data_IF_464177779138
#
_entry.id   IF_464177779138
#
_cell.length_a   1.000
_cell.length_b   1.000
_cell.length_c   1.000
_cell.angle_alpha   90.00
_cell.angle_beta   90.00
_cell.angle_gamma   90.00
#
_symmetry.space_group_name_H-M   'P 1'
#
loop_
_entity.id
_entity.type
_entity.pdbx_description
1 polymer ?
#
# COMPACT_ATOMS: atom_id res chain seq x y z
N UNK A 1 6.23 29.75 3.82
CA UNK A 1 7.45 29.30 3.37
C UNK A 1 7.48 28.86 1.81
N UNK A 2 7.22 29.12 0.43
CA UNK A 2 7.14 28.59 -0.76
C UNK A 2 8.69 27.34 -1.09
N UNK A 3 8.50 26.34 -0.84
CA UNK A 3 9.42 25.30 -0.67
C UNK A 3 10.02 25.43 -2.61
N UNK A 4 11.25 26.33 -2.98
CA UNK A 4 11.68 26.33 -4.60
C UNK A 4 11.40 25.09 -4.85
N UNK A 5 10.84 24.37 -6.56
CA UNK A 5 11.03 23.08 -6.94
C UNK A 5 12.53 23.44 -7.48
N UNK A 6 12.89 22.30 -6.42
CA UNK A 6 14.16 21.64 -6.65
C UNK A 6 14.09 21.04 -7.98
N UNK A 7 14.99 21.77 -9.48
CA UNK A 7 15.13 20.96 -10.33
C UNK A 7 15.83 19.86 -10.16
N UNK A 8 15.05 18.77 -10.66
CA UNK A 8 15.31 17.62 -10.52
C UNK A 8 16.19 16.93 -11.68
N UNK A 9 17.44 16.72 -11.37
CA UNK A 9 18.90 16.48 -12.13
C UNK A 9 18.64 14.92 -12.11
N UNK A 10 18.88 14.37 -13.26
CA UNK A 10 18.68 12.74 -13.43
C UNK A 10 19.94 11.85 -13.46
N UNK A 11 20.95 12.87 -12.79
CA UNK A 11 22.03 12.52 -12.36
C UNK A 11 22.25 12.29 -11.34
N UNK A 12 21.32 13.42 -10.34
CA UNK A 12 20.93 12.99 -8.61
C UNK A 12 20.29 11.68 -8.38
N UNK A 13 19.16 11.08 -9.23
CA UNK A 13 18.42 10.15 -9.33
C UNK A 13 19.08 8.81 -9.29
N UNK A 14 19.95 8.71 -10.32
CA UNK A 14 20.84 7.79 -10.65
C UNK A 14 21.67 7.81 -9.74
N UNK A 15 22.51 8.44 -8.71
CA UNK A 15 23.61 8.30 -7.80
C UNK A 15 23.11 7.81 -6.91
N UNK A 16 21.36 8.00 -6.40
CA UNK A 16 20.55 7.43 -5.19
C UNK A 16 20.06 6.59 -5.37
N UNK A 17 20.14 5.85 -6.38
CA UNK A 17 19.39 4.57 -6.73
C UNK A 17 20.95 3.36 -6.56
N UNK A 18 20.20 2.45 -5.56
CA UNK A 18 21.04 0.91 -5.26
C UNK A 18 20.14 -0.09 -5.75
N UNK A 19 20.50 -1.17 -5.66
CA UNK A 19 20.29 -3.03 -5.91
C UNK A 19 19.11 -2.91 -5.05
N UNK A 20 19.65 -2.62 -3.56
CA UNK A 20 18.12 -3.04 -2.47
C UNK A 20 17.14 -1.61 -2.36
N UNK A 21 16.83 -0.61 -2.76
CA UNK A 21 15.74 0.57 -3.16
C UNK A 21 14.76 -0.52 -4.52
N UNK A 22 15.57 -0.82 -5.61
CA UNK A 22 15.12 -1.57 -7.46
C UNK A 22 14.10 -2.86 -6.34
N UNK A 23 15.14 -3.67 -5.59
CA UNK A 23 14.30 -5.15 -5.09
C UNK A 23 13.60 -4.36 -4.22
N UNK A 24 13.01 -3.79 -2.85
CA UNK A 24 12.48 -3.02 -2.33
C UNK A 24 11.15 -3.19 -3.00
N UNK A 25 11.23 -2.33 -4.09
CA UNK A 25 10.70 -1.38 -4.90
C UNK A 25 9.55 -2.74 -5.80
N UNK A 26 10.22 -3.62 -6.06
CA UNK A 26 10.25 -4.87 -6.60
C UNK A 26 8.56 -5.88 -5.47
N UNK A 27 9.48 -6.25 -4.47
CA UNK A 27 9.04 -6.53 -3.67
C UNK A 27 7.69 -5.97 -3.11
N UNK A 28 7.78 -5.06 -2.86
CA UNK A 28 6.32 -3.99 -2.79
C UNK A 28 5.68 -4.42 -3.52
N UNK A 29 5.81 -3.75 -5.12
CA UNK A 29 4.69 -4.35 -6.12
C UNK A 29 4.00 -5.70 -6.22
N UNK A 30 5.33 -6.50 -5.83
CA UNK A 30 5.02 -8.41 -6.11
C UNK A 30 3.61 -8.58 -4.92
N UNK A 31 4.04 -8.01 -3.42
CA UNK A 31 3.19 -8.42 -1.78
C UNK A 31 1.66 -7.36 -2.81
N UNK A 32 1.99 -6.49 -2.80
CA UNK A 32 0.74 -5.87 -3.25
C UNK A 32 -0.35 -6.48 -4.16
N UNK A 33 0.13 -6.61 -5.58
CA UNK A 33 -0.58 -7.77 -6.42
C UNK A 33 -0.90 -9.17 -6.06
N UNK A 34 -0.06 -9.58 -5.84
CA UNK A 34 -0.53 -11.28 -4.88
C UNK A 34 -1.46 -11.29 -3.96
N UNK A 35 -1.24 -10.38 -3.18
CA UNK A 35 -2.00 -10.29 -1.97
C UNK A 35 -3.65 -9.96 -2.33
N UNK A 36 -4.20 -9.09 -3.35
CA UNK A 36 -5.20 -8.20 -3.68
C UNK A 36 -5.76 -8.08 -5.09
N UNK A 37 -4.71 -8.67 -5.75
CA UNK A 37 -5.58 -8.49 -7.56
C UNK A 37 -6.54 -9.20 -8.12
N UNK A 38 -6.25 -10.41 -7.18
CA UNK A 38 -7.66 -11.48 -6.82
C UNK A 38 -8.82 -10.65 -6.77
N UNK A 39 -8.98 -9.81 -5.73
CA UNK A 39 -10.14 -9.06 -5.06
C UNK A 39 -10.41 -8.23 -6.31
N UNK A 40 -9.32 -7.23 -6.46
CA UNK A 40 -9.97 -6.89 -7.45
C UNK A 40 -10.51 -7.03 -9.12
N UNK A 41 -10.60 -8.13 -9.99
CA UNK A 41 -10.54 -8.75 -10.50
C UNK A 41 -11.87 -9.20 -10.14
N UNK A 42 -12.40 -9.55 -8.63
CA UNK A 42 -13.42 -9.77 -8.52
C UNK A 42 -14.53 -9.11 -8.45
N UNK A 43 -13.99 -7.34 -7.88
CA UNK A 43 -14.49 -6.26 -8.16
C UNK A 43 -15.21 -5.76 -9.29
N UNK A 44 -14.03 -6.06 -10.18
CA UNK A 44 -14.95 -5.47 -11.80
C UNK A 44 -15.31 -7.05 -12.68
N UNK A 45 -15.54 -8.31 -12.34
CA UNK A 45 -16.59 -9.26 -12.26
C UNK A 45 -17.82 -8.94 -11.77
N UNK A 46 -17.91 -8.94 -10.76
CA UNK A 46 -19.47 -8.45 -10.06
C UNK A 46 -19.97 -7.00 -10.60
N UNK A 47 -19.29 -6.16 -10.98
CA UNK A 47 -19.36 -4.90 -11.43
C UNK A 47 -20.14 -4.96 -13.00
N UNK A 48 -19.79 -6.22 -13.98
CA UNK A 48 -20.91 -6.45 -14.86
C UNK A 48 -19.38 -5.94 -15.96
N UNK A 49 -17.90 -6.40 -15.72
CA UNK A 49 -17.11 -6.23 -16.83
C UNK A 49 -16.43 -7.32 -17.39
N UNK A 50 -16.97 -7.14 -18.92
CA UNK A 50 -15.47 -8.08 -19.49
C UNK A 50 -14.06 -8.29 -19.24
N UNK A 51 -13.96 -9.26 -19.75
CA UNK A 51 -12.46 -9.40 -19.82
C UNK A 51 -11.49 -8.07 -20.28
N UNK A 52 -11.98 -7.75 -21.31
CA UNK A 52 -11.03 -7.17 -21.84
C UNK A 52 -10.91 -5.24 -21.05
N UNK A 53 -12.26 -5.23 -20.83
CA UNK A 53 -12.68 -4.14 -19.26
C UNK A 53 -12.27 -4.54 -18.33
N UNK A 54 -11.57 -5.79 -17.69
CA UNK A 54 -10.75 -5.69 -16.23
C UNK A 54 -9.77 -5.49 -16.98
N UNK A 55 -8.83 -5.99 -18.44
CA UNK A 55 -8.09 -5.83 -18.50
C UNK A 55 -7.32 -3.88 -18.85
N UNK A 56 -8.26 -3.25 -19.29
CA UNK A 56 -8.26 -2.04 -18.77
C UNK A 56 -8.20 -1.42 -17.64
N UNK A 57 -9.14 -2.07 -16.59
CA UNK A 57 -8.94 -1.89 -15.23
C UNK A 57 -7.60 -1.65 -14.63
N UNK A 58 -6.83 -2.26 -14.73
CA UNK A 58 -5.44 -2.95 -14.21
C UNK A 58 -4.78 -1.76 -15.09
N UNK A 59 -4.86 -1.91 -16.04
CA UNK A 59 -3.71 -0.86 -16.76
C UNK A 59 -4.13 0.54 -16.37
N UNK A 60 -5.39 0.97 -16.14
CA UNK A 60 -5.47 2.41 -15.48
C UNK A 60 -5.07 2.79 -14.12
N UNK A 61 -5.16 1.24 -13.15
CA UNK A 61 -5.07 1.52 -11.57
C UNK A 61 -2.86 1.19 -11.75
N UNK A 62 -2.83 0.54 -13.10
CA UNK A 62 -0.81 0.45 -12.94
C UNK A 62 -0.66 1.61 -13.15
N UNK A 63 -1.16 1.93 -14.05
CA UNK A 63 -0.43 3.98 -14.52
C UNK A 63 -1.13 4.48 -13.79
N UNK A 64 -1.85 4.97 -13.04
CA UNK A 64 -2.40 5.63 -11.96
C UNK A 64 -1.42 5.74 -10.90
N UNK A 65 -1.54 4.01 -10.43
CA UNK A 65 -0.55 3.72 -8.98
C UNK A 65 1.77 4.21 -9.75
N UNK A 66 1.16 4.16 -10.82
CA UNK A 66 3.02 4.20 -11.33
C UNK A 66 3.23 5.57 -11.81
N UNK A 67 2.46 6.46 -11.94
CA UNK A 67 2.59 7.71 -12.16
C UNK A 67 2.87 8.78 -10.71
N UNK A 68 1.37 8.28 -10.00
CA UNK A 68 1.63 8.83 -8.21
C UNK A 68 2.96 8.60 -7.66
N UNK A 69 3.20 7.31 -7.65
CA UNK A 69 4.54 6.60 -6.76
C UNK A 69 5.61 7.58 -7.50
N UNK A 70 6.09 7.96 -8.58
CA UNK A 70 7.30 8.21 -9.29
C UNK A 70 7.06 9.65 -9.40
N UNK A 71 5.92 10.75 -9.47
CA UNK A 71 5.34 11.41 -9.48
C UNK A 71 5.79 12.50 -8.28
N UNK A 72 5.09 11.87 -7.09
CA UNK A 72 4.91 12.27 -5.81
C UNK A 72 5.94 12.15 -5.05
N UNK A 73 6.95 11.02 -5.27
CA UNK A 73 7.97 10.69 -4.67
C UNK A 73 9.16 11.28 -4.80
N UNK A 74 9.35 12.09 -6.66
CA UNK A 74 10.43 12.73 -6.87
C UNK A 74 9.79 13.83 -6.13
N UNK A 75 8.95 14.57 -6.25
CA UNK A 75 8.50 16.04 -5.94
C UNK A 75 8.30 16.45 -4.42
N UNK A 76 8.65 15.29 -3.62
CA UNK A 76 8.26 15.52 -2.02
C UNK A 76 10.23 14.84 -1.61
N UNK A 77 10.73 14.28 -2.03
CA UNK A 77 11.87 13.35 -1.61
C UNK A 77 10.95 12.54 -0.88
N UNK A 78 10.09 11.76 0.04
CA UNK A 78 9.37 11.10 0.06
C UNK A 78 9.44 9.72 -0.46
N UNK A 79 8.91 8.37 0.31
CA UNK A 79 8.95 7.09 -0.71
C UNK A 79 7.80 7.43 -0.14
N UNK A 80 6.89 7.56 -0.92
CA UNK A 80 5.18 8.16 -1.25
C UNK A 80 4.56 6.56 -2.25
N UNK A 81 4.72 5.80 -1.79
CA UNK A 81 3.99 4.62 -2.24
C UNK A 81 2.66 4.61 -2.24
N UNK A 82 1.69 4.61 -3.45
CA UNK A 82 0.37 4.66 -3.93
C UNK A 82 -0.60 3.26 -4.08
N UNK A 83 -1.12 2.59 -3.66
CA UNK A 83 -2.24 1.63 -4.40
C UNK A 83 -3.29 1.73 -4.50
N UNK A 84 -4.11 0.95 -5.59
CA UNK A 84 -5.66 0.80 -5.31
C UNK A 84 -6.30 0.40 -3.92
N UNK A 85 -7.43 0.66 -3.88
CA UNK A 85 -8.26 0.25 -2.78
C UNK A 85 -8.54 -0.86 -2.71
N UNK A 86 -7.92 -2.02 -1.74
CA UNK A 86 -8.15 -3.47 -1.42
C UNK A 86 -9.47 -3.34 -0.80
N UNK A 87 -9.71 -2.50 0.40
CA UNK A 87 -11.51 -2.84 0.90
C UNK A 87 -12.23 -2.40 0.17
N UNK A 88 -11.80 -1.26 -0.31
CA UNK A 88 -12.41 -0.65 -1.42
C UNK A 88 -13.07 -1.51 -2.66
N UNK A 89 -12.50 -2.30 -3.18
CA UNK A 89 -12.39 -3.10 -4.00
C UNK A 89 -13.27 -4.82 -3.30
N UNK A 90 -13.53 -4.63 -2.61
CA UNK A 90 -13.78 -5.91 -1.85
C UNK A 90 -15.28 -5.52 -1.65
N UNK A 91 -15.78 -4.21 -1.15
CA UNK A 91 -17.10 -3.02 -1.29
C UNK A 91 -17.70 -3.29 -2.46
N UNK A 92 -17.14 -3.43 -3.81
CA UNK A 92 -17.17 -3.35 -4.86
C UNK A 92 -17.82 -4.45 -5.23
N UNK A 93 -17.47 -5.86 -4.42
CA UNK A 93 -17.87 -6.61 -4.48
C UNK A 93 -20.01 -7.28 -4.43
N UNK A 94 -20.02 -6.61 -3.50
CA UNK A 94 -21.48 -6.63 -3.13
C UNK A 94 -22.19 -5.11 -3.24
N UNK A 95 -21.58 -4.05 -3.34
CA UNK A 95 -22.36 -2.76 -3.49
C UNK A 95 -22.69 -2.65 -4.99
N UNK A 96 -21.98 -3.32 -6.14
CA UNK A 96 -22.29 -2.78 -7.28
C UNK A 96 -22.94 -3.85 -8.11
N UNK A 97 -23.59 -3.99 -7.14
CA UNK A 97 -24.21 -5.73 -7.54
C UNK A 97 -25.83 -4.95 -8.33
N UNK A 98 -26.39 -5.63 -9.19
CA UNK A 98 -27.47 -4.94 -10.10
C UNK A 98 -27.49 -3.17 -10.53
N UNK A 99 -26.24 -2.63 -10.75
CA UNK A 99 -25.71 -1.71 -11.11
C UNK A 99 -25.49 -1.53 -12.30
N UNK A 100 -25.57 -0.98 -13.81
CA UNK A 100 -24.95 -0.81 -14.85
C UNK A 100 -23.58 -0.59 -15.00
N UNK A 101 -21.93 -0.99 -15.50
CA UNK A 101 -21.18 -0.37 -15.25
C UNK A 101 -20.98 0.44 -15.56
N UNK A 102 -21.53 1.22 -16.61
CA UNK A 102 -21.21 2.97 -16.81
C UNK A 102 -21.82 3.72 -15.36
N UNK A 103 -22.73 3.37 -14.77
CA UNK A 103 -23.31 4.45 -13.64
C UNK A 103 -22.03 4.03 -12.29
N UNK A 104 -21.29 2.64 -12.21
CA UNK A 104 -20.51 2.42 -10.80
C UNK A 104 -19.05 2.93 -11.61
N UNK A 105 -19.10 3.12 -13.18
CA UNK A 105 -17.62 4.46 -13.75
C UNK A 105 -18.29 5.44 -13.10
N UNK A 106 -19.37 6.01 -12.85
CA UNK A 106 -19.51 7.22 -12.58
C UNK A 106 -19.48 7.55 -10.80
N UNK A 107 -19.77 6.60 -10.32
CA UNK A 107 -19.57 6.45 -9.02
C UNK A 107 -18.20 6.57 -9.10
N UNK A 108 -17.09 5.89 -9.69
CA UNK A 108 -15.80 6.11 -9.47
C UNK A 108 -15.08 7.54 -9.57
N UNK A 109 -15.75 8.20 -10.36
CA UNK A 109 -15.80 9.74 -10.99
C UNK A 109 -15.98 10.42 -9.31
N UNK A 110 -17.48 10.52 -8.92
CA UNK A 110 -17.60 11.04 -7.89
C UNK A 110 -16.95 10.71 -6.67
N UNK A 111 -16.34 9.49 -5.91
CA UNK A 111 -15.52 8.89 -5.29
C UNK A 111 -14.13 10.03 -5.55
N UNK A 112 -13.98 9.93 -6.59
CA UNK A 112 -12.47 11.08 -7.30
C UNK A 112 -12.63 12.44 -6.98
N UNK A 113 -13.42 12.70 -7.28
CA UNK A 113 -14.12 14.39 -7.08
C UNK A 113 -13.65 14.18 -5.62
N UNK A 114 -14.73 13.67 -4.90
CA UNK A 114 -14.33 14.23 -3.28
C UNK A 114 -13.31 13.68 -2.65
N UNK A 115 -12.50 12.40 -3.22
CA UNK A 115 -11.29 12.44 -2.80
C UNK A 115 -10.08 13.68 -3.06
N UNK A 116 -10.35 14.31 -4.21
CA UNK A 116 -9.73 15.72 -4.58
C UNK A 116 -10.07 16.45 -4.27
N UNK A 117 -11.09 16.87 -4.10
CA UNK A 117 -11.88 18.07 -2.74
C UNK A 117 -11.00 17.89 -1.82
N UNK A 118 -11.43 17.27 -0.84
CA UNK A 118 -10.76 16.94 0.31
C UNK A 118 -8.92 16.72 0.41
N UNK A 119 -9.14 16.31 -0.59
CA UNK A 119 -7.24 16.24 -0.94
C UNK A 119 -6.55 17.76 -0.49
N UNK A 120 -7.07 18.48 -1.54
CA UNK A 120 -7.09 20.17 -1.68
C UNK A 120 -7.33 21.12 -1.04
N UNK A 121 -8.15 20.55 -0.05
CA UNK A 121 -9.02 21.45 1.47
C UNK A 121 -7.97 21.99 2.45
N UNK A 122 -6.68 21.29 2.79
CA UNK A 122 -5.73 21.10 3.37
C UNK A 122 -6.50 20.50 5.07
N UNK A 123 -7.88 19.94 5.21
CA UNK A 123 -8.90 20.04 6.24
C UNK A 123 -7.88 19.13 6.78
N UNK A 124 -7.50 17.90 6.49
CA UNK A 124 -6.61 16.49 6.85
C UNK A 124 -5.49 16.95 7.77
N UNK A 125 -5.05 17.95 6.53
CA UNK A 125 -3.23 18.07 7.18
C UNK A 125 -3.68 18.44 8.76
N UNK A 126 -4.62 19.87 8.90
CA UNK A 126 -5.05 20.35 10.09
C UNK A 126 -5.67 19.01 11.14
N UNK A 127 -6.54 18.35 10.81
CA UNK A 127 -6.70 16.96 11.61
C UNK A 127 -5.99 16.29 11.74
N UNK A 128 -4.63 15.80 10.85
CA UNK A 128 -3.96 14.64 11.39
C UNK A 128 -2.51 15.13 11.61
N UNK A 129 -2.25 16.77 11.84
CA UNK A 129 -1.31 17.18 12.91
C UNK A 129 -0.97 16.93 13.97
N UNK A 130 -2.63 16.47 14.68
CA UNK A 130 -2.53 16.08 16.10
C UNK A 130 -2.35 14.98 16.52
N UNK A 131 -1.97 14.26 15.24
CA UNK A 131 -1.62 12.59 15.55
C UNK A 131 -0.46 12.07 16.15
N UNK A 132 -1.01 11.44 17.83
CA UNK A 132 0.68 11.71 18.21
C UNK A 132 1.11 10.70 17.81
N UNK A 133 2.89 10.17 18.13
CA UNK A 133 3.17 9.13 17.03
C UNK A 133 3.69 8.13 17.42
N UNK A 134 3.26 7.87 19.13
CA UNK A 134 3.23 6.59 19.40
C UNK A 134 2.18 5.66 19.34
N UNK A 135 0.66 5.79 18.81
CA UNK A 135 -0.61 6.04 18.46
C UNK A 135 0.15 5.69 16.53
N UNK A 136 0.42 6.50 15.88
CA UNK A 136 0.65 5.80 14.84
C UNK A 136 1.70 4.68 14.63
N UNK A 137 2.81 4.73 15.22
CA UNK A 137 3.39 3.50 15.81
C UNK A 137 2.99 2.19 16.15
N UNK A 138 2.03 2.45 16.70
CA UNK A 138 1.26 1.21 17.15
C UNK A 138 0.22 0.87 16.14
N UNK A 139 -0.49 1.62 15.40
CA UNK A 139 -1.35 1.02 14.50
C UNK A 139 -0.45 0.38 13.35
N UNK A 140 0.63 1.37 12.65
CA UNK A 140 1.81 0.60 12.05
C UNK A 140 2.44 -1.21 12.83
N UNK A 141 2.45 -1.17 13.57
CA UNK A 141 2.75 -2.52 14.43
C UNK A 141 2.24 -3.28 14.06
N UNK A 142 0.43 -3.24 14.02
CA UNK A 142 -0.56 -3.84 14.27
C UNK A 142 -1.13 -4.49 12.82
N UNK A 143 -0.71 -3.44 11.78
CA UNK A 143 -1.18 -3.53 10.75
C UNK A 143 -0.38 -4.77 10.46
N UNK A 144 1.07 -4.66 10.51
CA UNK A 144 2.18 -5.22 9.82
C UNK A 144 2.64 -6.68 10.77
N UNK A 145 2.01 -7.04 11.93
CA UNK A 145 2.15 -7.94 12.60
C UNK A 145 1.71 -9.07 11.39
N UNK A 146 0.63 -9.10 11.26
CA UNK A 146 0.25 -10.59 10.70
C UNK A 146 1.05 -10.54 9.19
N UNK A 147 1.94 -9.82 8.71
CA UNK A 147 3.18 -10.01 7.44
C UNK A 147 4.29 -10.96 8.42
N UNK A 148 4.63 -10.39 9.70
CA UNK A 148 5.57 -11.40 10.40
C UNK A 148 5.09 -12.36 11.08
N UNK A 149 3.66 -12.69 11.47
CA UNK A 149 3.47 -13.84 11.35
C UNK A 149 3.24 -15.42 10.43
N UNK A 150 2.85 -14.40 9.46
CA UNK A 150 2.89 -15.27 7.98
C UNK A 150 3.86 -15.72 8.05
N UNK A 151 5.31 -15.61 8.16
CA UNK A 151 6.42 -16.25 7.70
C UNK A 151 6.80 -17.41 8.52
N UNK A 152 6.50 -17.49 9.29
CA UNK A 152 6.58 -18.46 10.77
C UNK A 152 5.23 -19.42 10.76
N UNK A 153 4.07 -18.91 9.87
CA UNK A 153 2.60 -19.93 9.64
C UNK A 153 3.34 -20.66 8.29
N UNK A 154 3.79 -20.20 7.18
CA UNK A 154 4.53 -20.36 5.92
C UNK A 154 5.45 -21.89 6.36
N UNK A 155 6.13 -21.76 7.35
CA UNK A 155 6.63 -23.00 7.54
C UNK A 155 6.25 -24.05 7.90
N UNK A 156 5.06 -23.97 7.78
CA UNK A 156 4.11 -25.20 8.12
C UNK A 156 3.76 -26.14 6.66
N UNK A 157 3.28 -25.80 5.82
CA UNK A 157 3.36 -25.84 4.43
C UNK A 157 5.05 -25.73 3.62
N UNK A 158 5.65 -25.04 4.04
CA UNK A 158 6.95 -25.23 2.60
C UNK A 158 8.52 -25.00 4.13
N UNK A 159 8.51 -26.21 4.78
CA UNK A 159 9.17 -25.85 5.89
C UNK A 159 10.92 -25.16 4.81
N UNK A 160 11.18 -26.04 4.32
CA UNK A 160 12.88 -26.07 3.68
C UNK A 160 13.14 -24.63 2.73
N UNK A 161 12.10 -24.23 2.04
CA UNK A 161 12.00 -23.08 1.61
C UNK A 161 12.06 -21.69 2.34
N UNK A 162 10.75 -21.38 3.59
CA UNK A 162 10.61 -20.17 4.31
C UNK A 162 11.91 -20.27 5.14
N UNK A 163 12.29 -21.62 5.96
CA UNK A 163 13.38 -21.71 6.94
C UNK A 163 14.65 -21.27 5.75
N UNK A 164 15.07 -21.50 5.07
CA UNK A 164 16.35 -21.44 4.14
C UNK A 164 16.31 -20.03 4.28
N UNK A 165 14.98 -19.25 3.38
CA UNK A 165 14.82 -17.60 3.74
C UNK A 165 15.12 -17.19 4.76
N UNK A 166 14.53 -17.20 5.89
CA UNK A 166 14.43 -17.24 7.15
C UNK A 166 15.81 -16.94 7.76
N UNK A 167 17.09 -18.21 7.43
CA UNK A 167 18.26 -18.43 7.74
C UNK A 167 19.09 -17.51 7.04
N UNK A 168 18.83 -17.56 5.82
CA UNK A 168 19.42 -16.64 5.01
C UNK A 168 19.24 -15.01 5.31
N UNK A 169 18.20 -15.01 5.77
CA UNK A 169 18.22 -13.45 6.24
C UNK A 169 19.02 -13.09 7.31
N UNK A 170 18.62 -13.93 8.55
CA UNK A 170 19.67 -13.63 9.64
C UNK A 170 21.00 -13.75 9.55
N UNK A 171 21.70 -14.58 8.31
CA UNK A 171 23.25 -14.31 8.44
C UNK A 171 23.48 -13.39 7.75
N UNK A 172 22.32 -12.91 6.68
CA UNK A 172 22.80 -12.19 5.36
C UNK A 172 22.56 -10.34 6.20
N UNK A 173 21.97 -10.64 7.51
CA UNK A 173 21.88 -9.47 8.46
C UNK A 173 22.85 -9.23 9.15
N UNK A 174 23.77 -10.28 9.62
CA UNK A 174 24.94 -9.92 10.21
C UNK A 174 26.05 -9.88 9.31
N UNK A 175 26.02 -9.60 7.80
CA UNK A 175 27.38 -9.95 6.87
C UNK A 175 27.08 -8.25 6.50
N UNK A 176 25.76 -7.99 5.40
CA UNK A 176 25.38 -7.40 4.48
C UNK A 176 24.38 -6.78 4.94
N UNK A 177 24.04 -6.42 5.77
CA UNK A 177 22.51 -5.81 6.39
C UNK A 177 21.84 -5.21 5.23
N UNK A 178 22.43 -4.47 4.56
CA UNK A 178 21.72 -3.23 3.12
C UNK A 178 21.00 -4.53 2.31
N UNK A 179 21.61 -5.47 1.62
CA UNK A 179 21.34 -6.70 0.94
C UNK A 179 20.42 -7.62 1.28
N UNK A 180 20.45 -7.67 2.82
CA UNK A 180 19.48 -9.04 3.49
C UNK A 180 18.14 -9.68 2.57
N UNK A 181 17.53 -8.90 2.15
CA UNK A 181 16.45 -8.88 1.96
C UNK A 181 16.70 -9.22 0.19
N UNK A 182 17.34 -8.82 0.01
CA UNK A 182 17.75 -9.13 -1.42
C UNK A 182 18.19 -10.61 -1.90
N UNK A 183 18.99 -10.54 -0.83
CA UNK A 183 19.75 -12.12 -0.36
C UNK A 183 18.48 -13.39 -0.34
N UNK A 184 18.06 -12.52 0.52
CA UNK A 184 16.67 -13.55 1.13
C UNK A 184 15.58 -14.08 -0.19
N UNK A 185 15.60 -12.71 -0.87
CA UNK A 185 14.43 -13.14 -2.27
C UNK A 185 15.79 -13.86 -3.42
N UNK A 186 16.90 -14.08 -3.50
CA UNK A 186 17.47 -14.56 -4.29
C UNK A 186 17.62 -16.44 -3.87
N UNK A 187 17.53 -16.29 -2.64
CA UNK A 187 17.41 -17.90 -1.92
C UNK A 187 16.21 -18.69 -2.15
N UNK A 188 15.24 -17.99 -1.77
CA UNK A 188 13.90 -17.63 -2.04
C UNK A 188 13.48 -18.53 -3.61
N UNK A 189 13.99 -17.98 -4.40
CA UNK A 189 13.88 -17.92 -5.71
C UNK A 189 14.62 -19.47 -6.64
N UNK A 190 15.59 -19.50 -5.96
CA UNK A 190 16.82 -20.84 -6.48
C UNK A 190 16.36 -22.18 -5.64
N UNK A 191 15.16 -21.72 -5.07
CA UNK A 191 15.03 -23.03 -3.98
C UNK A 191 13.82 -23.31 -4.84
N UNK A 192 12.70 -22.53 -4.64
CA UNK A 192 11.70 -22.64 -5.58
C UNK A 192 11.92 -23.22 -7.33
N UNK A 193 13.16 -22.28 -8.02
CA UNK A 193 13.51 -23.41 -8.94
C UNK A 193 13.64 -24.58 -8.99
N UNK A 194 14.96 -25.08 -8.30
CA UNK A 194 15.19 -26.53 -7.79
C UNK A 194 14.13 -26.98 -7.78
N UNK A 195 13.13 -26.65 -6.73
CA UNK A 195 11.68 -27.82 -6.81
C UNK A 195 10.56 -27.81 -7.61
N UNK A 196 11.38 -27.00 -8.69
CA UNK A 196 10.23 -27.05 -10.00
C UNK A 196 8.77 -25.97 -9.92
N UNK A 197 9.18 -25.45 -8.71
CA UNK A 197 7.41 -24.83 -8.38
C UNK A 197 7.42 -23.69 -8.79
N UNK A 198 8.76 -22.89 -9.82
CA UNK A 198 8.44 -21.78 -10.67
C UNK A 198 7.68 -22.25 -12.04
N UNK A 199 6.61 -21.96 -11.99
CA UNK A 199 5.27 -21.77 -13.76
C UNK A 199 5.72 -21.28 -14.61
N UNK A 200 6.57 -20.97 -15.18
CA UNK A 200 7.11 -19.39 -16.39
C UNK A 200 6.18 -20.20 -17.70
N UNK A 201 5.81 -21.13 -17.94
CA UNK A 201 5.18 -21.72 -19.19
C UNK A 201 4.29 -21.13 -19.58
N UNK A 202 3.86 -20.44 -18.43
CA UNK A 202 2.00 -20.01 -19.21
C UNK A 202 2.05 -19.05 -19.24
N UNK A 203 3.32 -17.73 -19.05
CA UNK A 203 4.04 -16.58 -19.22
C UNK A 203 3.97 -15.89 -20.64
N UNK A 204 2.41 -15.36 -21.30
CA UNK A 204 2.81 -14.94 -22.36
C UNK A 204 2.64 -13.11 -22.68
N UNK A 205 3.63 -12.84 -23.27
CA UNK A 205 3.98 -11.45 -23.11
C UNK A 205 2.50 -11.16 -24.21
N UNK A 206 1.53 -9.96 -23.46
CA UNK A 206 0.19 -9.26 -23.86
C UNK A 206 0.47 -7.76 -23.18
N UNK A 207 -0.27 -6.57 -24.30
CA UNK A 207 -0.30 -5.71 -23.90
C UNK A 207 -1.95 -5.48 -23.43
N UNK A 208 -1.97 -4.54 -22.39
CA UNK A 208 -3.75 -4.26 -22.15
C UNK A 208 -3.77 -3.20 -22.79
N UNK A 209 -5.15 -3.15 -23.00
CA UNK A 209 -5.50 -2.15 -24.52
C UNK A 209 -6.56 -1.50 -22.76
N UNK A 210 -6.69 -0.13 -23.46
CA UNK A 210 -7.29 1.14 -22.82
C UNK A 210 -8.73 1.09 -23.12
N UNK A 211 -10.17 0.66 -22.62
CA UNK A 211 -11.16 0.75 -23.08
C UNK A 211 -12.02 2.14 -22.18
N UNK A 212 -12.39 2.97 -22.64
CA UNK A 212 -13.20 4.27 -22.50
C UNK A 212 -14.59 4.07 -22.13
N UNK A 213 -15.08 3.73 -21.19
CA UNK A 213 -16.65 3.53 -20.50
C UNK A 213 -17.13 4.79 -20.18
N UNK A 214 -18.02 5.32 -20.96
CA UNK A 214 -18.57 6.53 -20.89
C UNK A 214 -19.47 6.57 -19.49
N UNK A 215 -18.81 7.41 -18.31
CA UNK A 215 -19.99 7.83 -16.97
C UNK A 215 -21.20 7.71 -17.19
N UNK A 216 -22.21 7.36 -16.59
CA UNK A 216 -23.43 7.74 -16.03
C UNK A 216 -23.20 8.02 -14.68
N UNK A 217 -24.39 9.08 -14.28
CA UNK A 217 -24.53 9.00 -12.90
C UNK A 217 -26.01 9.09 -12.59
N UNK A 218 -26.05 8.58 -11.47
CA UNK A 218 -27.38 8.27 -10.65
C UNK A 218 -27.14 8.12 -8.97
N UNK A 219 -28.16 8.34 -8.58
CA UNK A 219 -28.01 8.66 -7.24
C UNK A 219 -28.01 7.81 -6.60
N UNK A 220 -28.49 6.34 -6.92
CA UNK A 220 -28.53 4.61 -6.51
C UNK A 220 -27.02 4.27 -6.48
N UNK A 221 -25.97 4.53 -7.13
CA UNK A 221 -24.73 4.41 -7.78
C UNK A 221 -23.83 5.71 -6.89
N UNK A 222 -24.03 7.03 -6.93
CA UNK A 222 -23.50 8.14 -5.72
C UNK A 222 -23.88 7.30 -4.25
N UNK A 223 -24.87 7.16 -3.86
CA UNK A 223 -25.33 6.44 -2.43
C UNK A 223 -24.34 5.23 -2.03
N UNK A 224 -24.81 4.45 -3.14
CA UNK A 224 -24.50 2.80 -2.84
C UNK A 224 -22.84 3.01 -3.04
N UNK A 225 -22.21 3.50 -3.91
CA UNK A 225 -21.03 2.98 -4.19
C UNK A 225 -20.00 4.09 -4.38
N UNK A 226 -20.34 5.43 -4.45
CA UNK A 226 -19.18 6.35 -4.55
C UNK A 226 -18.98 6.79 -3.29
N UNK A 227 -20.29 7.40 -2.27
CA UNK A 227 -19.76 7.53 -0.84
C UNK A 227 -19.40 6.50 0.26
N UNK A 228 -19.69 5.39 -0.09
CA UNK A 228 -18.96 4.53 0.75
C UNK A 228 -17.79 4.22 0.30
N UNK A 229 -17.28 3.81 -0.83
CA UNK A 229 -15.64 3.95 -2.02
C UNK A 229 -14.66 4.87 -1.06
N UNK A 230 -15.49 5.93 -1.29
CA UNK A 230 -14.48 7.44 -0.50
C UNK A 230 -14.43 7.35 1.22
N UNK A 231 -15.03 6.73 1.62
CA UNK A 231 -15.17 6.75 3.25
C UNK A 231 -14.43 5.28 3.81
N UNK A 232 -14.62 4.46 2.83
CA UNK A 232 -13.63 3.09 3.19
C UNK A 232 -12.14 3.29 2.64
N UNK A 233 -12.08 3.87 1.58
CA UNK A 233 -10.80 4.23 1.01
C UNK A 233 -9.68 5.28 1.49
N UNK A 234 -11.07 6.55 2.03
CA UNK A 234 -9.84 7.69 3.57
C UNK A 234 -9.36 6.74 4.82
N UNK A 235 -11.03 6.04 5.61
CA UNK A 235 -10.36 5.59 6.87
C UNK A 235 -9.43 4.42 6.96
N UNK A 236 -9.47 3.29 5.68
CA UNK A 236 -9.00 1.90 5.55
C UNK A 236 -7.98 2.36 5.36
N UNK A 237 -7.42 2.99 4.21
CA UNK A 237 -6.12 3.35 3.41
C UNK A 237 -5.48 4.67 3.55
N UNK A 238 -5.93 5.92 3.18
CA UNK A 238 -5.22 7.03 3.32
C UNK A 238 -4.83 7.52 4.95
N UNK A 239 -5.72 7.04 5.99
CA UNK A 239 -5.50 7.78 6.77
C UNK A 239 -4.14 6.66 7.65
N UNK A 240 -4.16 5.40 7.28
CA UNK A 240 -3.14 4.14 7.62
C UNK A 240 -1.94 4.67 7.06
N UNK A 241 -1.90 5.00 5.59
CA UNK A 241 -0.96 5.29 4.40
C UNK A 241 -0.47 6.66 5.12
N UNK A 242 -0.91 7.41 5.89
CA UNK A 242 -0.56 8.79 6.35
C UNK A 242 0.20 8.36 7.85
N UNK A 243 -0.26 7.26 8.86
CA UNK A 243 0.46 7.40 10.10
C UNK A 243 1.52 6.24 9.47
N UNK A 244 1.58 5.44 8.73
CA UNK A 244 3.16 4.97 8.31
C UNK A 244 4.13 5.71 7.79
N UNK A 245 3.47 6.88 6.94
CA UNK A 245 4.53 7.92 6.51
C UNK A 245 5.27 8.78 7.32
N UNK A 246 4.25 9.41 8.89
CA UNK A 246 4.99 9.94 10.16
C UNK A 246 5.55 8.60 10.46
N UNK A 247 5.30 7.58 10.94
CA UNK A 247 5.69 6.85 12.22
C UNK A 247 7.19 6.37 11.04
N UNK A 248 7.30 6.66 10.01
CA UNK A 248 8.97 6.28 9.42
C UNK A 248 9.89 8.02 9.24
N UNK A 249 9.23 8.86 10.07
CA UNK A 249 10.07 10.23 10.42
C UNK A 249 10.01 11.30 8.91
N UNK A 250 8.61 11.06 8.23
CA UNK A 250 8.21 11.79 7.39
C UNK A 250 7.52 12.68 7.44
N UNK A 251 7.73 13.40 8.49
CA UNK A 251 6.62 14.63 9.34
C UNK A 251 6.31 15.46 8.57
N UNK A 252 7.82 15.85 7.62
CA UNK A 252 7.54 17.56 6.75
C UNK A 252 6.59 17.43 5.17
N UNK A 253 6.13 15.63 5.08
CA UNK A 253 5.84 15.73 3.61
C UNK A 253 4.13 15.95 3.63
N UNK A 254 3.73 17.00 2.93
CA UNK A 254 2.36 17.52 3.09
C UNK A 254 1.71 16.59 2.52
N UNK A 255 0.63 15.98 3.62
CA UNK A 255 -0.45 14.99 3.33
C UNK A 255 -1.73 15.41 2.49
N UNK A 256 -1.84 16.67 2.34
CA UNK A 256 -2.95 17.25 1.70
C UNK A 256 -2.98 16.92 0.20
N UNK A 257 -1.78 17.52 -0.22
CA UNK A 257 -1.64 17.52 -1.71
C UNK A 257 -1.53 15.88 -2.22
N UNK A 258 -0.65 15.16 -1.59
CA UNK A 258 -0.82 13.51 -1.74
C UNK A 258 -2.23 12.92 -2.21
N UNK A 259 -3.09 13.45 -1.32
CA UNK A 259 -4.58 12.61 -1.38
C UNK A 259 -5.03 13.50 -2.96
N UNK A 260 -4.58 14.60 -2.64
CA UNK A 260 -5.12 15.70 -3.91
C UNK A 260 -5.11 14.96 -5.35
N UNK A 261 -3.79 14.61 -5.64
CA UNK A 261 -2.96 14.40 -6.36
C UNK A 261 -3.34 13.28 -7.07
N UNK A 262 -3.53 11.70 -5.87
CA UNK A 262 -3.95 10.42 -5.83
C UNK A 262 -5.95 10.56 -6.41
N UNK A 263 -6.17 11.74 -5.71
CA UNK A 263 -7.82 11.88 -6.39
C UNK A 263 -7.66 12.27 -7.97
N UNK A 264 -7.12 12.71 -8.14
CA UNK A 264 -7.10 13.90 -9.47
C UNK A 264 -6.19 12.55 -10.12
N UNK A 265 -5.53 11.80 -9.92
CA UNK A 265 -5.42 10.73 -11.01
C UNK A 265 -6.24 9.41 -11.22
N UNK A 266 -7.05 9.33 -10.67
CA UNK A 266 -8.22 8.80 -10.24
C UNK A 266 -9.55 9.10 -11.14
N UNK A 267 -9.78 10.33 -11.00
CA UNK A 267 -10.61 11.59 -11.42
C UNK A 267 -10.20 11.21 -13.09
N UNK A 268 -8.94 11.29 -13.79
CA UNK A 268 -8.61 11.19 -15.17
C UNK A 268 -8.78 9.96 -15.35
N UNK A 269 -8.21 8.38 -14.76
CA UNK A 269 -8.23 7.33 -15.04
C UNK A 269 -9.33 6.27 -15.08
N UNK A 270 -10.72 7.27 -14.23
CA UNK A 270 -11.92 6.36 -13.70
C UNK A 270 -12.57 5.94 -14.96
N UNK A 271 -12.46 6.96 -16.17
CA UNK A 271 -13.37 6.17 -17.23
C UNK A 271 -12.79 4.86 -17.92
N UNK A 272 -11.63 4.68 -17.79
CA UNK A 272 -10.66 3.75 -17.81
C UNK A 272 -10.79 2.28 -16.84
N UNK A 273 -11.79 2.98 -15.89
CA UNK A 273 -11.85 1.51 -14.61
C UNK A 273 -10.62 1.69 -13.65
N UNK A 274 -10.19 2.68 -13.26
CA UNK A 274 -9.56 3.13 -11.93
C UNK A 274 -10.35 3.32 -11.09
N UNK A 275 -10.04 2.88 -9.58
CA UNK A 275 -11.24 3.25 -8.90
C UNK A 275 -10.10 3.33 -7.69
N UNK A 276 -10.38 4.67 -7.00
CA UNK A 276 -9.87 4.88 -5.71
C UNK A 276 -8.46 4.34 -4.73
N UNK A 277 -7.84 5.11 -6.12
CA UNK A 277 -6.56 5.28 -5.58
C UNK A 277 -6.04 6.16 -4.01
N UNK A 278 -4.90 5.65 -3.59
CA UNK A 278 -4.86 6.10 -2.44
C UNK A 278 -3.63 5.68 -1.56
N UNK A 279 -2.93 6.31 -0.46
CA UNK A 279 -1.76 6.02 -0.03
C UNK A 279 -1.82 4.83 0.09
N UNK A 280 -0.62 3.91 0.31
CA UNK A 280 -0.17 2.43 0.21
C UNK A 280 0.05 2.35 1.95
N UNK A 281 -0.38 1.27 2.59
CA UNK A 281 0.26 1.55 3.85
C UNK A 281 0.98 0.24 4.49
N UNK A 282 1.16 -1.06 3.45
CA UNK A 282 2.29 -2.20 4.06
C UNK A 282 2.88 -2.04 3.20
N UNK A 283 2.93 -2.36 1.52
CA UNK A 283 3.87 -2.05 0.49
C UNK A 283 4.63 -0.67 0.44
N UNK A 284 4.13 0.54 1.16
CA UNK A 284 5.23 1.11 1.51
C UNK A 284 6.12 1.76 2.73
N UNK A 285 5.63 0.83 3.85
CA UNK A 285 6.47 0.34 4.90
C UNK A 285 7.58 -0.30 4.75
N UNK A 286 7.34 -1.27 3.52
CA UNK A 286 8.34 -1.85 2.96
C UNK A 286 9.36 -1.33 2.22
N UNK A 287 8.78 -0.17 1.49
CA UNK A 287 9.98 1.08 0.73
C UNK A 287 10.48 2.19 1.54
N UNK A 288 10.22 2.15 2.62
CA UNK A 288 10.23 2.86 4.00
C UNK A 288 11.31 2.38 4.74
N UNK A 289 11.70 1.58 4.63
CA UNK A 289 12.38 0.41 5.53
C UNK A 289 13.42 0.99 5.47
N UNK A 290 14.70 0.19 6.91
CA UNK A 290 15.81 0.36 6.21
C UNK A 290 16.86 -0.38 5.84
N UNK A 291 16.01 -1.83 5.30
CA UNK A 291 16.65 -2.47 4.08
C UNK A 291 16.34 -1.98 2.77
N UNK A 292 15.16 -1.15 2.70
CA UNK A 292 15.29 -0.28 0.93
C UNK A 292 16.42 0.49 0.79
N UNK A 293 16.96 1.63 2.09
CA UNK A 293 17.81 1.87 2.01
C UNK A 293 18.79 2.70 3.33
N UNK A 294 19.94 2.28 3.60
CA UNK A 294 20.28 2.75 4.75
C UNK A 294 19.72 4.63 5.15
N UNK A 295 20.35 5.57 4.46
CA UNK A 295 19.75 6.49 4.62
C UNK A 295 18.52 7.22 4.09
N UNK A 296 17.36 7.32 4.82
CA UNK A 296 16.20 8.03 4.80
C UNK A 296 15.75 8.82 3.54
N UNK A 297 16.85 9.77 3.50
CA UNK A 297 16.46 10.81 2.30
C UNK A 297 16.62 10.00 0.88
N UNK A 298 16.79 9.07 0.88
CA UNK A 298 17.35 8.00 -0.45
C UNK A 298 16.20 7.51 -0.61
N UNK A 299 15.77 7.03 0.20
CA UNK A 299 14.40 5.56 0.27
C UNK A 299 13.40 5.98 -1.00
N UNK A 300 13.10 7.08 -0.82
CA UNK A 300 12.34 7.50 -1.71
C UNK A 300 12.48 7.08 -3.29
N UNK A 301 13.89 6.49 -3.93
CA UNK A 301 14.08 6.17 -4.80
C UNK A 301 13.30 4.47 -5.06
N UNK A 302 12.75 3.65 -3.35
CA UNK A 302 12.11 2.95 -3.44
C UNK A 302 11.02 2.29 -3.90
N UNK A 303 10.27 3.82 -3.71
CA UNK A 303 8.81 3.99 -3.93
C UNK A 303 8.76 4.45 -5.65
N UNK A 304 9.73 5.24 -5.93
CA UNK A 304 9.83 5.33 -7.93
C UNK A 304 10.32 4.09 -8.04
N UNK A 305 10.91 2.80 -7.55
CA UNK A 305 11.15 1.99 -8.71
C UNK A 305 10.12 0.83 -8.35
N UNK A 306 8.93 0.61 -7.37
CA UNK A 306 7.49 0.76 -7.46
C UNK A 306 7.04 0.99 -8.37
N UNK A 307 6.67 2.54 -8.52
CA UNK A 307 6.24 3.12 -9.53
C UNK A 307 6.48 2.70 -10.74
N UNK A 308 7.71 2.42 -11.22
CA UNK A 308 8.03 1.88 -12.76
C UNK A 308 7.87 0.52 -12.83
N UNK A 309 8.09 -0.58 -11.42
CA UNK A 309 7.24 -1.64 -11.68
C UNK A 309 5.39 -1.64 -11.66
N UNK A 310 4.43 -0.96 -11.28
CA UNK A 310 3.33 -0.67 -11.55
C UNK A 310 2.95 -0.22 -12.96
N UNK A 311 3.49 0.72 -13.22
CA UNK A 311 3.59 0.70 -15.12
C UNK A 311 3.70 -0.15 -16.01
N UNK A 312 5.07 -0.69 -15.36
CA UNK A 312 5.25 -2.30 -15.59
C UNK A 312 3.63 -3.25 -15.64
N UNK A 313 3.15 -3.53 -14.59
CA UNK A 313 1.61 -4.07 -14.12
C UNK A 313 1.12 -3.34 -14.99
N UNK A 314 0.65 -2.11 -15.35
CA UNK A 314 -0.46 -1.97 -16.00
C UNK A 314 -0.20 -2.37 -17.56
N UNK A 315 0.84 -1.62 -17.92
CA UNK A 315 0.81 -2.26 -19.79
C UNK A 315 1.29 -3.53 -19.84
N UNK A 316 1.59 -4.59 -19.30
CA UNK A 316 1.11 -6.01 -18.96
C UNK A 316 0.45 -6.76 -18.27
N UNK A 317 -0.16 -6.50 -18.08
CA UNK A 317 -1.25 -6.83 -16.63
C UNK A 317 -1.33 -7.91 -16.48
N UNK A 318 -2.31 -9.11 -17.58
CA UNK A 318 -2.38 -10.61 -17.71
C UNK A 318 -0.97 -11.32 -17.57
N UNK A 319 0.11 -10.19 -18.36
CA UNK A 319 1.70 -11.02 -18.32
C UNK A 319 1.97 -10.99 -17.01
N UNK A 320 1.82 -9.98 -16.51
CA UNK A 320 2.65 -10.18 -14.79
C UNK A 320 1.33 -10.69 -14.15
N UNK A 321 0.35 -10.53 -13.89
CA UNK A 321 -0.30 -11.46 -13.34
C UNK A 321 0.10 -13.09 -13.41
N UNK A 322 -0.13 -13.59 -14.46
CA UNK A 322 0.64 -14.82 -14.70
C UNK A 322 2.08 -14.82 -13.93
N UNK A 323 2.89 -14.33 -14.26
CA UNK A 323 4.14 -13.74 -13.73
C UNK A 323 4.12 -13.87 -12.23
N UNK A 324 3.46 -13.82 -11.59
CA UNK A 324 3.25 -13.50 -10.02
C UNK A 324 2.85 -14.84 -9.92
N UNK A 325 1.69 -15.26 -10.56
CA UNK A 325 1.18 -16.17 -10.06
C UNK A 325 1.95 -17.68 -10.35
N UNK A 326 3.40 -17.59 -10.40
CA UNK A 326 4.32 -18.25 -11.00
C UNK A 326 5.05 -18.50 -9.79
N UNK A 327 4.88 -17.81 -8.80
CA UNK A 327 5.85 -18.07 -7.56
C UNK A 327 4.98 -18.58 -6.78
N UNK A 328 5.73 -19.36 -5.84
CA UNK A 328 4.95 -20.11 -4.87
C UNK A 328 4.58 -19.04 -3.48
N UNK A 329 3.06 -19.13 -3.41
CA UNK A 329 2.33 -18.35 -2.17
C UNK A 329 3.46 -18.06 -1.09
N UNK A 330 3.77 -19.14 -0.52
CA UNK A 330 4.75 -19.80 0.62
C UNK A 330 5.98 -18.52 0.51
N UNK A 331 6.39 -18.27 -0.92
CA UNK A 331 8.02 -17.37 -0.99
C UNK A 331 7.28 -16.00 -0.76
N UNK A 332 6.50 -15.50 -1.53
CA UNK A 332 5.84 -14.36 -1.19
C UNK A 332 5.09 -13.85 0.36
N UNK A 333 4.66 -14.79 0.81
CA UNK A 333 4.74 -14.27 2.11
C UNK A 333 5.88 -14.27 3.33
N UNK A 334 6.88 -15.21 2.83
CA UNK A 334 7.65 -15.11 3.18
C UNK A 334 9.13 -13.49 3.11
N UNK A 335 9.31 -13.65 2.25
CA UNK A 335 9.93 -12.24 1.44
C UNK A 335 9.30 -10.82 2.18
N UNK A 336 7.67 -10.82 2.09
CA UNK A 336 6.76 -9.41 2.57
C UNK A 336 7.47 -9.57 3.84
N UNK A 337 6.99 -11.13 5.40
CA UNK A 337 7.29 -11.05 6.26
C UNK A 337 8.73 -10.38 6.58
N UNK A 338 9.11 -11.16 6.13
CA UNK A 338 10.99 -11.10 6.51
C UNK A 338 11.43 -9.56 6.32
N UNK A 339 10.58 -8.84 5.57
CA UNK A 339 11.48 -7.51 4.74
C UNK A 339 9.91 -6.29 5.40
N UNK A 340 9.65 -7.02 6.31
CA UNK A 340 8.64 -6.11 7.55
C UNK A 340 9.23 -5.99 9.00
N UNK A 341 10.18 -7.30 8.97
CA UNK A 341 10.41 -7.48 10.64
C UNK A 341 11.04 -6.58 11.32
N UNK A 342 12.17 -5.90 10.54
CA UNK A 342 12.96 -4.23 11.39
C UNK A 342 11.75 -3.71 11.34
N UNK A 343 10.66 -2.91 10.70
CA UNK A 343 9.42 -2.72 10.88
C UNK A 343 8.65 -2.53 11.97
N UNK A 344 8.12 -3.62 12.09
CA UNK A 344 7.21 -4.37 13.36
C UNK A 344 8.27 -3.88 14.41
N UNK A 345 9.57 -3.94 14.29
CA UNK A 345 9.90 -4.27 15.78
C UNK A 345 10.19 -3.05 16.12
N UNK A 346 10.64 -1.80 15.41
CA UNK A 346 10.46 -0.65 15.41
C UNK A 346 9.53 0.19 15.68
N UNK A 347 8.32 -0.19 15.42
CA UNK A 347 7.52 0.68 15.44
C UNK A 347 6.39 -0.06 16.69
N UNK A 348 6.92 -1.51 17.45
CA UNK A 348 6.70 -1.52 18.54
C UNK A 348 7.69 -0.85 19.65
N UNK A 349 8.78 -0.99 19.59
CA UNK A 349 9.42 0.23 19.87
C UNK A 349 9.06 1.50 20.34
N UNK A 350 8.88 2.04 19.21
CA UNK A 350 8.31 3.90 19.40
C UNK A 350 7.04 3.77 19.91
N UNK A 351 5.72 2.96 19.64
CA UNK A 351 4.46 3.04 20.56
C UNK A 351 4.66 2.56 21.90
N UNK A 352 5.73 2.16 22.63
CA UNK A 352 5.76 1.76 23.81
C UNK A 352 6.95 2.80 24.75
N UNK A 353 7.41 3.47 23.58
CA UNK A 353 8.59 4.98 24.24
C UNK A 353 8.43 5.43 25.29
N UNK A 354 7.12 6.37 24.96
CA UNK A 354 6.53 7.10 26.21
C UNK A 354 5.57 6.18 27.14
N UNK A 355 5.62 6.66 28.56
CA UNK A 355 5.40 6.06 29.43
C UNK A 355 3.75 6.52 29.60
N UNK A 356 3.21 7.77 28.98
CA UNK A 356 1.96 8.38 29.07
C UNK A 356 1.10 8.24 28.16
N UNK A 357 1.60 7.62 27.08
CA UNK A 357 0.88 7.09 25.72
C UNK A 357 1.07 5.51 25.50
N UNK A 358 1.80 5.04 25.89
CA UNK A 358 2.22 3.43 26.12
C UNK A 358 1.27 2.42 25.88
N UNK A 359 -0.09 2.64 26.83
CA UNK A 359 -1.62 2.31 27.37
C UNK A 359 -2.07 2.53 25.85
N UNK A 360 -2.92 3.65 25.68
CA UNK A 360 -3.28 4.46 24.66
C UNK A 360 -2.63 3.72 23.30
N UNK A 361 -1.33 3.58 22.73
CA UNK A 361 -0.68 2.94 21.74
C UNK A 361 -0.83 1.62 21.93
N UNK A 362 -0.92 0.83 22.63
CA UNK A 362 -0.91 -0.83 22.95
C UNK A 362 -2.10 -1.39 22.63
N UNK A 363 -3.51 -0.49 23.02
CA UNK A 363 -5.11 -0.55 22.30
C UNK A 363 -4.77 -0.10 20.70
N UNK A 364 -4.20 1.11 20.25
CA UNK A 364 -4.73 0.93 18.70
C UNK A 364 -3.80 -0.23 18.34
N UNK A 365 -2.41 -0.96 18.60
CA UNK A 365 -1.82 -1.68 18.47
C UNK A 365 -2.56 -3.03 17.98
N UNK A 366 -3.66 -3.40 19.21
CA UNK A 366 -3.83 -4.41 19.52
C UNK A 366 -5.14 -5.22 18.53
N UNK A 367 -6.00 -3.40 18.59
CA UNK A 367 -7.14 -3.59 17.91
C UNK A 367 -6.76 -3.74 16.43
N UNK A 368 -5.99 -2.46 16.25
CA UNK A 368 -5.30 -3.12 14.76
C UNK A 368 -5.25 -4.75 14.33
N UNK A 369 -4.34 -5.39 15.77
CA UNK A 369 -3.71 -6.86 14.86
C UNK A 369 -4.71 -7.51 15.18
N UNK A 370 -5.80 -7.27 15.77
CA UNK A 370 -7.18 -7.89 15.66
C UNK A 370 -8.09 -7.98 14.40
N UNK A 371 -7.44 -7.46 13.41
CA UNK A 371 -8.62 -7.32 12.08
C UNK A 371 -10.37 -7.59 12.28
N UNK A 372 -10.88 -6.45 13.35
CA UNK A 372 -12.05 -6.45 13.93
C UNK A 372 -12.23 -5.62 12.73
N UNK A 373 -13.50 -5.27 11.88
CA UNK A 373 -14.50 -4.62 11.36
C UNK A 373 -15.72 -4.47 11.82
N UNK A 374 -16.09 -2.84 11.72
CA UNK A 374 -17.66 -2.57 12.46
C UNK A 374 -17.85 -1.81 10.85
N UNK A 375 -18.88 -1.66 10.04
CA UNK A 375 -19.86 -0.52 9.28
C UNK A 375 -18.81 -0.37 8.02
N UNK A 376 -18.21 -1.80 7.86
CA UNK A 376 -17.48 -1.92 6.83
C UNK A 376 -15.98 -1.09 6.94
N UNK A 377 -15.56 -0.80 7.96
CA UNK A 377 -14.80 0.28 8.12
C UNK A 377 -13.57 -0.89 8.63
N UNK A 378 -12.34 -1.16 8.36
CA UNK A 378 -11.60 -2.03 8.73
C UNK A 378 -10.57 -1.59 10.25
N UNK A 379 -9.90 -2.82 11.16
CA UNK A 379 -9.45 -2.66 12.33
C UNK A 379 -8.66 -1.70 12.91
N UNK A 380 -7.75 -0.58 11.21
CA UNK A 380 -6.65 -0.05 11.69
C UNK A 380 -7.47 1.47 11.49
N UNK A 381 -8.62 1.78 11.30
CA UNK A 381 -9.59 3.12 11.59
C UNK A 381 -9.75 2.83 13.05
N UNK A 382 -10.25 1.87 13.67
CA UNK A 382 -11.10 1.46 14.84
C UNK A 382 -9.99 1.23 16.17
N UNK A 383 -8.49 0.78 15.43
CA UNK A 383 -7.40 1.05 16.40
C UNK A 383 -7.33 2.51 16.57
N UNK A 384 -7.01 3.29 15.81
CA UNK A 384 -6.94 4.55 15.74
C UNK A 384 -7.74 5.58 16.99
N UNK A 385 -8.84 5.11 16.74
CA UNK A 385 -10.17 5.69 17.23
C UNK A 385 -10.09 5.17 18.55
N UNK A 386 -9.89 3.86 18.87
CA UNK A 386 -10.00 3.66 20.08
C UNK A 386 -8.23 3.95 21.05
N UNK A 387 -7.68 3.96 20.28
CA UNK A 387 -6.33 4.79 20.75
C UNK A 387 -6.14 6.26 21.34
N UNK A 388 -7.37 6.95 20.26
CA UNK A 388 -7.26 8.62 20.97
C UNK A 388 -8.33 8.42 21.57
N UNK A 389 -9.33 7.87 21.94
CA UNK A 389 -10.97 7.11 23.41
C UNK A 389 -9.50 7.17 24.09
N UNK A 390 -8.76 6.62 24.53
CA UNK A 390 -7.96 5.74 25.41
C UNK A 390 -7.27 6.66 25.85
N UNK A 391 -6.54 7.60 24.94
CA UNK A 391 -5.45 8.78 25.12
C UNK A 391 -6.44 10.03 25.82
N UNK A 392 -7.24 10.44 25.78
CA UNK A 392 -8.09 11.62 25.77
C UNK A 392 -8.55 11.54 27.19
N UNK A 393 -9.02 10.11 27.59
CA UNK A 393 -9.49 9.35 29.07
C UNK A 393 -8.17 8.88 29.81
N UNK A 394 -7.34 8.98 29.55
CA UNK A 394 -6.45 8.66 30.44
C UNK A 394 -5.18 9.56 30.22
N UNK A 395 -5.21 10.91 29.94
CA UNK A 395 -4.43 11.92 29.93
C UNK A 395 -4.97 12.73 31.08
N UNK A 396 -4.33 12.61 32.03
CA UNK A 396 -4.82 13.50 33.78
C UNK A 396 -4.28 15.08 33.17
N UNK A 397 -5.42 15.56 33.24
CA UNK A 397 -5.48 17.09 32.86
C UNK A 397 -4.39 17.61 34.76
N UNK A 398 -3.33 17.90 33.87
CA UNK A 398 -2.99 18.50 35.18
C UNK A 398 -3.01 19.94 35.00
N UNK A 399 -4.15 20.22 36.79
CA UNK A 399 -3.89 21.22 37.11
C UNK A 399 -3.03 22.08 36.90
N UNK A 400 -3.58 23.77 36.16
CA UNK A 400 -2.57 24.81 35.98
C UNK A 400 -2.10 25.24 37.09
#
# INVERSE_FOLDING_TARGET
>A
MALRPHRLSTMRLLRDLSLSAVIAGFVAVLVGFTSSAAIVFSAAQASGASDAEIASWMWALGLGMGATCIGLSLRYRAPVVTAWSTPGAAMLITGAAGLPLAEIVGAFVVSAVLTTALGFSGWLERALSRLPTSLASGMLAGVLLRFGLNVFTSMQAQFALVFAMFLGWLLARRWSPRYAVVITLAIGVAIAAVQGQLHLGDVRLTLAQPIWITPKFSLAAVIGVAIPLFVVTMASQNIPGIAILRAHGYQDTPVSPLIGWTGLVTLVLAPFGAFALNLAAITAAICMGSDAHEDSRRRYVAAVAAGVFYLLTGLFGATVAALFAAFPKELVLAIAGIALLTTIGNGLAAAVHDPQEREPALITFLVTASGVSAFQIGSVFWGMVAGLLALAITRRRHPV
#
